data_IF_661224755828
#
_entry.id   IF_661224755828
#
_cell.length_a   1.000
_cell.length_b   1.000
_cell.length_c   1.000
_cell.angle_alpha   90.00
_cell.angle_beta   90.00
_cell.angle_gamma   90.00
#
_symmetry.space_group_name_H-M   'P 1'
#
loop_
_entity.id
_entity.type
_entity.pdbx_description
1 polymer ?
#
# COMPACT_ATOMS: atom_id res chain seq x y z
N UNK A 1 14.16 -18.78 44.77
CA UNK A 1 13.55 -18.89 43.47
C UNK A 1 13.40 -17.20 42.70
N UNK A 2 14.09 -17.40 42.03
CA UNK A 2 14.32 -15.85 41.31
C UNK A 2 13.94 -16.28 40.37
N UNK A 3 12.45 -15.46 39.64
CA UNK A 3 12.08 -15.77 38.18
C UNK A 3 12.17 -14.64 37.14
N UNK A 4 13.47 -15.15 36.36
CA UNK A 4 13.74 -14.25 35.14
C UNK A 4 12.25 -14.02 34.48
N UNK A 5 12.00 -12.88 33.74
CA UNK A 5 10.91 -12.68 32.78
C UNK A 5 11.80 -12.80 31.39
N UNK A 6 11.10 -13.32 30.53
CA UNK A 6 11.48 -13.52 29.53
C UNK A 6 10.75 -12.43 28.42
N UNK A 7 11.78 -11.39 28.33
CA UNK A 7 11.23 -10.48 27.26
C UNK A 7 11.40 -10.86 26.36
N UNK A 8 9.91 -10.62 25.11
CA UNK A 8 9.98 -11.03 23.73
C UNK A 8 10.97 -10.07 23.16
N UNK A 9 11.73 -10.56 22.02
CA UNK A 9 12.76 -10.40 21.40
C UNK A 9 12.42 -9.04 20.34
N UNK A 10 10.95 -8.94 19.99
CA UNK A 10 10.40 -8.33 19.15
C UNK A 10 10.38 -6.83 18.87
N UNK A 11 10.59 -6.22 20.06
CA UNK A 11 10.12 -4.80 20.59
C UNK A 11 11.77 -4.06 20.15
N UNK A 12 12.51 -4.28 18.86
CA UNK A 12 14.04 -3.83 19.01
C UNK A 12 13.91 -2.65 17.53
N UNK A 13 13.40 -2.66 16.94
CA UNK A 13 13.56 -2.27 15.63
C UNK A 13 12.91 -0.93 15.28
N UNK A 14 13.25 0.20 15.75
CA UNK A 14 12.61 1.28 15.45
C UNK A 14 13.72 2.69 15.22
N UNK A 15 15.30 2.47 15.22
CA UNK A 15 15.93 3.00 15.14
C UNK A 15 17.36 2.94 14.19
N UNK A 16 17.25 1.78 13.71
CA UNK A 16 18.37 1.41 12.89
C UNK A 16 18.25 1.92 11.36
N UNK A 17 18.72 2.93 11.25
CA UNK A 17 19.03 3.68 9.90
C UNK A 17 20.08 2.96 8.79
N UNK A 18 20.70 2.15 9.18
CA UNK A 18 21.64 1.35 8.51
C UNK A 18 21.48 0.15 7.85
N UNK A 19 20.55 -1.02 8.17
CA UNK A 19 20.39 -2.07 7.61
C UNK A 19 21.44 -3.16 7.96
N UNK A 20 22.10 -3.19 8.60
CA UNK A 20 22.95 -3.98 9.39
C UNK A 20 22.78 -3.58 11.11
N UNK A 21 23.75 -4.72 11.92
CA UNK A 21 23.71 -4.47 12.91
C UNK A 21 24.76 -5.34 13.42
N UNK A 22 25.89 -5.23 14.21
CA UNK A 22 26.78 -5.98 14.68
C UNK A 22 26.65 -6.66 16.20
N UNK A 23 26.99 -8.27 15.65
CA UNK A 23 26.68 -9.06 16.82
C UNK A 23 28.09 -9.52 17.61
N UNK A 24 28.23 -9.17 19.11
CA UNK A 24 29.45 -9.42 19.49
C UNK A 24 29.41 -11.31 20.02
N UNK A 25 30.60 -11.47 20.33
CA UNK A 25 30.45 -13.17 20.37
C UNK A 25 29.64 -13.12 22.00
N UNK A 26 29.66 -12.24 22.59
CA UNK A 26 29.33 -12.16 23.96
C UNK A 26 27.64 -12.29 23.75
N UNK A 27 27.38 -12.25 22.67
CA UNK A 27 25.17 -12.09 22.13
C UNK A 27 24.75 -11.31 22.35
N UNK A 28 26.01 -9.95 22.35
CA UNK A 28 25.13 -8.53 22.77
C UNK A 28 25.08 -7.99 20.98
N UNK A 29 23.80 -7.59 20.67
CA UNK A 29 23.37 -6.91 19.32
C UNK A 29 23.40 -5.57 19.39
N UNK A 30 24.24 -4.89 18.70
CA UNK A 30 24.28 -3.14 19.22
C UNK A 30 24.10 -2.75 17.14
N UNK A 31 23.90 -1.41 17.45
CA UNK A 31 24.25 -0.89 15.60
C UNK A 31 25.59 0.33 15.91
N UNK A 32 25.52 0.60 17.22
CA UNK A 32 27.26 1.48 17.39
C UNK A 32 28.32 0.60 17.71
N UNK A 33 29.68 0.98 17.75
CA UNK A 33 30.66 0.34 17.92
C UNK A 33 30.57 0.66 19.78
N UNK A 34 29.48 1.11 19.75
CA UNK A 34 29.92 1.60 22.06
C UNK A 34 29.80 0.41 22.73
N UNK A 35 29.41 -0.68 22.37
CA UNK A 35 29.96 -1.95 22.86
C UNK A 35 31.15 -2.03 23.15
N UNK A 36 31.68 -2.08 21.88
CA UNK A 36 33.54 -2.01 22.14
C UNK A 36 34.08 -1.79 22.73
N UNK A 37 33.69 -0.50 23.54
CA UNK A 37 34.10 -0.21 24.35
C UNK A 37 34.35 -0.52 25.66
N UNK A 38 33.23 -1.43 25.92
CA UNK A 38 32.62 -1.99 27.05
C UNK A 38 32.86 -3.82 27.33
N UNK A 39 33.21 -4.42 25.95
CA UNK A 39 32.91 -5.59 25.79
C UNK A 39 35.16 -6.09 25.65
N UNK A 40 35.55 -6.63 26.54
CA UNK A 40 36.91 -7.31 26.48
C UNK A 40 37.41 -8.44 25.43
N UNK A 41 35.71 -8.37 24.46
CA UNK A 41 35.81 -9.67 23.40
C UNK A 41 35.76 -8.59 21.79
N UNK A 42 36.90 -8.39 21.49
CA UNK A 42 37.15 -7.52 20.28
C UNK A 42 36.39 -8.39 18.82
N UNK A 43 35.86 -9.62 19.18
CA UNK A 43 35.40 -10.07 17.70
C UNK A 43 33.81 -9.88 17.40
N UNK A 44 33.33 -9.42 16.50
CA UNK A 44 31.97 -8.74 16.02
C UNK A 44 31.66 -9.66 14.32
N UNK A 45 30.37 -9.56 14.42
CA UNK A 45 29.96 -10.47 13.26
C UNK A 45 29.00 -9.44 12.78
N UNK A 46 29.54 -8.92 11.49
CA UNK A 46 28.02 -8.24 10.56
C UNK A 46 26.96 -8.82 10.37
N UNK A 47 25.86 -8.42 11.20
CA UNK A 47 24.34 -9.33 10.49
C UNK A 47 24.15 -8.16 10.03
N UNK A 48 23.92 -8.85 8.06
CA UNK A 48 22.95 -7.84 7.43
C UNK A 48 21.41 -8.70 7.57
N UNK A 49 20.39 -8.04 7.13
CA UNK A 49 19.16 -8.29 7.55
C UNK A 49 18.89 -8.05 5.62
N UNK A 50 18.71 -9.47 4.88
CA UNK A 50 18.74 -9.31 3.73
C UNK A 50 17.31 -8.77 3.43
N UNK A 51 15.93 -9.07 4.11
CA UNK A 51 14.87 -8.15 3.73
C UNK A 51 15.04 -7.11 3.62
N UNK A 52 15.88 -6.34 4.76
CA UNK A 52 16.16 -4.89 4.43
C UNK A 52 16.63 -4.12 3.89
N UNK A 53 17.89 -4.48 3.46
CA UNK A 53 18.95 -4.59 1.96
C UNK A 53 18.09 -4.24 0.83
N UNK A 54 17.25 -5.30 0.85
CA UNK A 54 16.30 -5.24 -0.30
C UNK A 54 15.27 -4.38 -0.57
N UNK A 55 14.57 -4.02 0.35
CA UNK A 55 13.72 -3.27 0.30
C UNK A 55 14.47 -1.55 0.32
N UNK A 56 15.54 -1.34 0.53
CA UNK A 56 16.07 0.32 0.17
C UNK A 56 17.20 -0.09 -0.82
N UNK A 57 17.10 -1.21 -1.62
CA UNK A 57 17.74 -1.37 -2.96
C UNK A 57 16.55 -0.97 -4.03
N UNK A 58 15.17 -0.89 -3.72
CA UNK A 58 14.23 -0.92 -4.18
C UNK A 58 13.64 0.26 -3.93
N UNK A 59 13.80 0.90 -2.76
CA UNK A 59 14.03 2.53 -2.32
C UNK A 59 14.51 3.21 -2.73
N UNK A 60 15.70 3.03 -3.25
CA UNK A 60 17.00 3.62 -4.13
C UNK A 60 16.96 3.15 -5.14
N UNK A 61 16.37 2.81 -5.78
CA UNK A 61 16.15 2.41 -7.42
C UNK A 61 14.99 3.21 -7.83
N UNK A 62 14.07 3.38 -7.07
CA UNK A 62 12.99 3.79 -7.44
C UNK A 62 13.03 5.40 -7.13
N UNK A 63 13.86 5.94 -6.44
CA UNK A 63 14.54 7.20 -5.88
C UNK A 63 15.57 7.56 -7.34
N UNK A 64 16.10 7.02 -7.67
CA UNK A 64 17.05 6.72 -9.06
C UNK A 64 16.44 7.09 -10.19
N UNK A 65 15.48 6.07 -10.47
CA UNK A 65 14.63 6.05 -11.65
C UNK A 65 13.97 7.65 -11.48
N UNK A 66 12.94 7.80 -10.20
CA UNK A 66 12.66 9.52 -10.52
C UNK A 66 13.21 10.42 -10.23
N UNK A 67 14.70 10.21 -9.86
CA UNK A 67 15.38 11.27 -9.86
C UNK A 67 16.19 11.48 -11.86
N UNK A 68 16.35 10.63 -12.23
CA UNK A 68 16.81 10.46 -13.57
C UNK A 68 15.84 10.52 -14.40
N UNK A 69 13.87 10.24 -14.23
CA UNK A 69 13.50 11.18 -15.09
C UNK A 69 13.29 12.39 -14.49
N UNK A 70 13.92 13.31 -13.71
CA UNK A 70 13.35 14.10 -13.01
C UNK A 70 14.64 15.29 -13.52
N UNK A 71 15.93 14.21 -13.52
CA UNK A 71 17.30 15.53 -13.95
C UNK A 71 17.38 15.56 -15.85
N UNK A 72 16.91 14.71 -16.24
CA UNK A 72 17.44 14.61 -18.02
C UNK A 72 16.39 15.57 -18.33
N UNK A 73 15.64 16.03 -17.78
CA UNK A 73 14.48 17.02 -18.65
C UNK A 73 14.55 18.66 -17.90
N UNK A 74 15.52 18.65 -17.39
CA UNK A 74 16.27 20.47 -17.14
C UNK A 74 16.23 21.09 -17.82
N UNK A 75 16.67 20.91 -18.79
CA UNK A 75 17.08 21.17 -20.25
C UNK A 75 16.31 22.06 -21.88
N UNK A 76 15.47 21.85 -21.59
CA UNK A 76 13.76 22.37 -22.76
C UNK A 76 13.21 22.75 -21.71
N UNK A 77 12.51 24.02 -22.18
CA UNK A 77 11.60 24.74 -21.75
C UNK A 77 10.32 24.13 -22.49
N UNK A 78 10.02 22.91 -21.84
CA UNK A 78 8.40 22.02 -22.67
C UNK A 78 7.24 22.84 -21.26
N UNK A 79 6.40 23.43 -21.78
CA UNK A 79 5.29 23.84 -21.24
C UNK A 79 4.79 23.07 -19.90
N UNK A 80 5.50 21.89 -19.73
CA UNK A 80 4.88 21.25 -18.60
C UNK A 80 5.86 21.51 -16.92
N UNK A 81 7.02 22.48 -17.29
CA UNK A 81 7.44 23.37 -15.85
C UNK A 81 6.54 23.96 -15.40
N UNK A 82 5.38 24.75 -16.32
CA UNK A 82 4.39 25.65 -15.17
C UNK A 82 2.92 24.45 -15.31
N UNK A 83 3.06 23.23 -15.42
CA UNK A 83 2.34 22.40 -14.68
C UNK A 83 2.64 21.76 -13.69
N UNK A 84 3.69 21.73 -12.94
CA UNK A 84 4.27 21.70 -12.07
C UNK A 84 3.96 22.44 -10.63
N UNK A 85 4.39 23.77 -11.18
CA UNK A 85 3.57 24.89 -10.31
C UNK A 85 1.95 25.30 -10.53
N UNK A 86 1.92 25.18 -11.67
CA UNK A 86 -0.34 24.70 -11.58
C UNK A 86 -0.20 23.46 -11.10
N UNK A 87 0.10 22.95 -10.14
CA UNK A 87 0.28 21.61 -9.04
C UNK A 87 -0.53 22.22 -7.57
N UNK A 88 0.31 23.39 -7.52
CA UNK A 88 -0.08 24.29 -6.03
C UNK A 88 -1.16 24.81 -6.41
N UNK A 89 -1.71 24.96 -7.51
CA UNK A 89 -3.46 25.66 -7.56
C UNK A 89 -4.26 25.14 -6.59
N UNK A 90 -5.12 25.39 -5.90
CA UNK A 90 -6.03 25.14 -5.34
C UNK A 90 -6.96 23.59 -6.12
N UNK A 91 -6.67 22.67 -5.53
CA UNK A 91 -7.72 21.66 -6.37
C UNK A 91 -9.21 22.13 -6.26
N UNK A 92 -10.05 21.35 -6.91
CA UNK A 92 -11.31 21.85 -6.36
C UNK A 92 -11.86 21.09 -5.15
N UNK A 93 -12.56 21.33 -4.13
CA UNK A 93 -13.05 20.92 -2.73
C UNK A 93 -13.50 19.62 -2.98
N UNK A 94 -13.10 18.96 -2.89
CA UNK A 94 -13.35 17.07 -2.52
C UNK A 94 -14.80 17.11 -1.86
N UNK A 95 -15.59 16.46 -2.42
CA UNK A 95 -17.38 16.30 -2.60
C UNK A 95 -17.14 15.75 -0.75
N UNK A 96 -18.64 16.07 0.33
CA UNK A 96 -18.48 15.70 1.26
C UNK A 96 -18.60 14.41 1.25
N UNK A 97 -17.81 13.53 2.51
CA UNK A 97 -18.16 12.37 2.67
C UNK A 97 -19.41 11.63 3.16
N UNK A 98 -20.55 10.83 2.47
CA UNK A 98 -21.56 10.40 3.46
C UNK A 98 -21.43 9.78 4.76
N UNK A 99 -22.18 9.50 6.15
CA UNK A 99 -21.93 8.65 7.14
C UNK A 99 -21.33 7.62 7.28
N UNK A 100 -21.81 7.10 5.83
CA UNK A 100 -21.87 5.90 5.79
C UNK A 100 -20.03 5.33 5.11
N UNK A 101 -19.51 6.19 4.31
CA UNK A 101 -18.17 6.30 4.07
C UNK A 101 -16.66 6.51 5.17
N UNK A 102 -18.07 7.60 5.90
CA UNK A 102 -16.67 8.03 6.85
C UNK A 102 -16.88 6.67 7.86
N UNK A 103 -17.69 5.68 8.67
CA UNK A 103 -18.22 4.42 9.14
C UNK A 103 -17.51 3.60 8.89
N UNK A 104 -17.36 3.08 7.57
CA UNK A 104 -16.65 2.14 6.52
C UNK A 104 -14.98 2.44 6.92
N UNK A 105 -14.50 3.64 6.39
CA UNK A 105 -13.14 4.11 6.47
C UNK A 105 -12.41 3.72 7.80
N UNK A 106 -13.38 4.49 8.90
CA UNK A 106 -12.47 3.76 10.59
C UNK A 106 -12.95 2.41 10.81
N UNK A 107 -13.92 1.59 10.60
CA UNK A 107 -14.12 0.56 10.90
C UNK A 107 -13.50 -0.84 9.89
N UNK A 108 -13.03 -0.27 8.56
CA UNK A 108 -12.32 -0.88 7.85
C UNK A 108 -11.59 -2.25 8.07
N UNK A 109 -10.68 -2.36 8.83
CA UNK A 109 -10.09 -3.22 9.51
C UNK A 109 -10.74 -4.52 10.34
N UNK A 110 -11.67 -3.67 11.64
CA UNK A 110 -12.47 -4.67 11.79
C UNK A 110 -13.72 -5.42 10.84
N UNK A 111 -14.03 -4.78 10.23
CA UNK A 111 -14.73 -5.21 9.06
C UNK A 111 -13.76 -6.40 8.35
N UNK A 112 -12.84 -6.07 8.13
CA UNK A 112 -11.84 -7.21 7.47
C UNK A 112 -11.50 -8.25 8.52
N UNK A 113 -11.65 -8.13 9.66
CA UNK A 113 -11.41 -9.44 11.07
C UNK A 113 -12.86 -10.04 10.73
N UNK A 114 -14.33 -9.70 10.49
CA UNK A 114 -15.19 -10.09 10.68
C UNK A 114 -15.13 -11.30 10.34
N UNK A 115 -15.67 -13.00 10.18
CA UNK A 115 -15.80 -13.96 9.76
C UNK A 115 -16.67 -14.03 8.60
N UNK A 116 -17.67 -12.83 8.34
CA UNK A 116 -18.91 -13.20 7.33
C UNK A 116 -18.63 -12.13 6.21
N UNK A 117 -17.55 -10.91 6.66
CA UNK A 117 -16.95 -10.63 5.29
C UNK A 117 -15.61 -10.86 4.98
N UNK A 118 -14.75 -11.38 5.52
CA UNK A 118 -13.37 -12.39 5.51
C UNK A 118 -12.97 -12.94 3.78
N UNK A 119 -12.55 -12.62 3.10
CA UNK A 119 -12.52 -13.13 1.83
C UNK A 119 -13.24 -12.52 0.74
N UNK A 120 -14.69 -11.40 1.50
CA UNK A 120 -15.25 -11.02 0.28
C UNK A 120 -14.43 -9.72 0.10
N UNK A 121 -14.86 -9.66 -1.34
CA UNK A 121 -13.97 -8.28 -2.17
C UNK A 121 -14.76 -7.30 -3.07
N UNK A 122 -14.36 -6.42 -3.72
CA UNK A 122 -15.03 -5.87 -4.67
C UNK A 122 -16.86 -5.13 -4.11
N UNK A 123 -17.68 -5.57 -5.17
CA UNK A 123 -18.86 -5.02 -4.52
C UNK A 123 -19.66 -5.69 -3.88
N UNK A 124 -19.78 -7.03 -3.54
CA UNK A 124 -20.01 -8.11 -2.54
C UNK A 124 -19.76 -7.86 -1.49
N UNK A 125 -18.44 -7.15 -0.86
CA UNK A 125 -18.15 -6.29 0.55
C UNK A 125 -18.89 -5.28 0.54
N UNK A 126 -18.57 -4.69 -0.27
CA UNK A 126 -20.01 -3.12 -0.33
C UNK A 126 -21.18 -3.81 0.30
N UNK A 127 -21.58 -4.48 -0.43
CA UNK A 127 -23.47 -4.68 -0.05
C UNK A 127 -22.93 -5.45 0.86
N UNK A 128 -22.43 -6.65 1.49
CA UNK A 128 -22.74 -6.81 2.97
C UNK A 128 -21.96 -6.07 4.13
N UNK A 129 -21.17 -5.18 3.82
CA UNK A 129 -20.64 -4.19 4.81
C UNK A 129 -22.36 -3.18 4.71
N UNK A 130 -22.80 -2.42 3.76
CA UNK A 130 -23.82 -1.76 3.44
C UNK A 130 -25.00 -2.34 4.72
N UNK A 131 -25.29 -3.92 4.72
CA UNK A 131 -26.23 -4.64 5.35
C UNK A 131 -25.79 -4.46 6.88
N UNK A 132 -24.60 -4.40 7.27
CA UNK A 132 -23.82 -4.60 8.73
C UNK A 132 -24.41 -3.06 8.93
N UNK A 133 -23.92 -1.83 8.50
CA UNK A 133 -24.51 -0.44 8.76
C UNK A 133 -26.06 0.01 8.66
N UNK A 134 -26.68 -1.01 7.96
CA UNK A 134 -28.40 -0.78 8.11
C UNK A 134 -28.55 -1.28 9.55
N UNK A 135 -28.09 -2.31 9.83
CA UNK A 135 -28.43 -2.74 11.69
C UNK A 135 -28.37 -2.46 12.47
N UNK A 136 -27.26 -1.12 12.47
CA UNK A 136 -26.53 -0.33 13.36
C UNK A 136 -27.31 0.41 14.01
N UNK A 137 -27.56 0.53 15.63
CA UNK A 137 -28.68 1.49 15.73
C UNK A 137 -27.78 2.88 15.91
N UNK A 138 -26.46 2.92 16.58
CA UNK A 138 -25.96 4.15 16.88
C UNK A 138 -25.45 4.51 15.16
N UNK A 139 -26.37 5.49 14.48
CA UNK A 139 -25.62 5.86 13.49
C UNK A 139 -25.48 7.84 13.74
N UNK A 140 -25.77 8.07 14.90
CA UNK A 140 -25.92 9.36 15.26
C UNK A 140 -24.74 9.83 15.88
N UNK A 141 -23.26 8.82 15.79
CA UNK A 141 -21.72 9.64 15.90
C UNK A 141 -21.58 9.84 14.37
N UNK A 142 -21.79 8.79 13.45
CA UNK A 142 -21.21 9.43 12.06
C UNK A 142 -22.56 10.29 11.26
N UNK A 143 -23.62 10.36 11.74
CA UNK A 143 -24.33 11.82 11.11
C UNK A 143 -23.78 12.54 11.50
N UNK A 144 -23.46 13.21 12.41
CA UNK A 144 -22.90 14.03 13.51
C UNK A 144 -21.38 14.38 12.32
N UNK A 145 -20.64 13.45 12.52
CA UNK A 145 -19.28 13.68 11.29
C UNK A 145 -19.58 13.60 10.00
N UNK A 146 -20.76 13.72 9.07
CA UNK A 146 -21.10 13.99 8.12
C UNK A 146 -21.51 15.14 7.90
N UNK A 147 -22.63 15.71 8.76
CA UNK A 147 -22.86 17.16 9.17
C UNK A 147 -21.25 18.13 8.83
N UNK A 148 -20.31 17.61 9.71
CA UNK A 148 -19.33 18.48 9.92
C UNK A 148 -18.46 18.54 8.46
N UNK A 149 -18.64 17.60 7.66
CA UNK A 149 -17.60 17.13 6.58
C UNK A 149 -18.42 17.52 5.40
N UNK A 150 -19.73 18.02 5.60
CA UNK A 150 -20.74 19.22 5.14
C UNK A 150 -20.32 20.73 4.85
N UNK A 151 -20.41 20.64 6.06
CA UNK A 151 -19.82 22.00 6.52
C UNK A 151 -18.65 22.92 6.12
N UNK A 152 -17.83 21.78 6.50
CA UNK A 152 -16.30 21.81 5.56
C UNK A 152 -16.33 22.20 4.35
N UNK A 153 -16.51 21.29 3.82
CA UNK A 153 -17.09 21.38 1.91
C UNK A 153 -17.72 22.62 1.76
N UNK A 154 -18.78 22.99 2.21
CA UNK A 154 -19.77 24.07 1.92
C UNK A 154 -18.60 25.65 2.25
N UNK A 155 -17.57 25.64 3.04
CA UNK A 155 -16.49 26.58 3.47
C UNK A 155 -15.32 26.64 2.66
N UNK A 156 -15.28 25.52 2.39
CA UNK A 156 -13.88 24.86 1.03
C UNK A 156 -14.49 25.66 -0.21
N UNK A 157 -15.73 25.55 -0.69
CA UNK A 157 -16.56 25.73 -1.65
C UNK A 157 -16.82 27.35 -2.06
N UNK A 158 -16.92 27.84 -0.65
CA UNK A 158 -17.15 29.29 -0.94
C UNK A 158 -15.78 30.00 -0.87
N UNK A 159 -14.68 29.45 -0.35
CA UNK A 159 -13.10 29.92 -0.52
C UNK A 159 -12.97 29.96 -2.35
N UNK A 160 -13.25 28.56 -2.84
CA UNK A 160 -12.92 28.19 -3.90
C UNK A 160 -13.35 28.80 -5.65
N UNK A 161 -11.85 29.51 -6.09
CA UNK A 161 -11.70 29.74 -7.21
C UNK A 161 -12.73 29.10 -8.47
N UNK A 162 -13.72 29.17 -9.05
CA UNK A 162 -13.76 27.80 -9.96
C UNK A 162 -12.98 28.43 -11.30
N UNK A 163 -12.54 29.47 -11.62
CA UNK A 163 -11.61 30.15 -12.79
C UNK A 163 -10.17 29.05 -13.14
N UNK A 164 -9.87 28.34 -12.13
CA UNK A 164 -8.91 27.74 -11.70
C UNK A 164 -8.83 26.24 -11.69
N UNK A 165 -10.15 25.93 -12.14
CA UNK A 165 -9.60 24.72 -12.87
C UNK A 165 -9.33 24.97 -14.52
N UNK A 166 -8.88 24.04 -14.62
CA UNK A 166 -8.47 24.34 -16.31
C UNK A 166 -9.56 22.90 -16.85
N UNK A 167 -9.92 24.02 -17.93
CA UNK A 167 -10.79 23.35 -18.37
C UNK A 167 -9.76 21.84 -19.15
N UNK A 168 -10.17 20.92 -18.70
CA UNK A 168 -9.56 19.86 -19.28
C UNK A 168 -10.37 19.51 -19.91
N UNK A 169 -10.20 19.33 -21.36
CA UNK A 169 -10.67 19.63 -22.63
C UNK A 169 -11.81 18.25 -22.64
N UNK A 170 -12.88 17.89 -22.79
CA UNK A 170 -13.36 16.48 -22.70
C UNK A 170 -12.59 15.63 -23.08
N UNK A 171 -12.22 14.72 -22.27
CA UNK A 171 -11.13 13.30 -22.17
C UNK A 171 -12.02 12.31 -24.24
N UNK A 172 -11.17 12.69 -24.96
CA UNK A 172 -11.53 11.98 -26.03
C UNK A 172 -11.73 10.72 -26.05
N UNK A 173 -13.33 10.16 -25.84
CA UNK A 173 -13.20 8.61 -26.04
C UNK A 173 -12.63 8.18 -27.01
N UNK A 174 -11.79 7.73 -26.76
CA UNK A 174 -10.91 6.56 -27.78
C UNK A 174 -11.96 5.88 -28.63
N UNK A 175 -12.57 6.18 -29.81
CA UNK A 175 -13.42 5.84 -30.31
C UNK A 175 -13.88 4.02 -30.15
N UNK A 176 -15.17 3.97 -30.45
CA UNK A 176 -15.14 2.33 -29.80
C UNK A 176 -14.21 1.75 -30.83
N UNK A 177 -13.58 0.60 -30.51
CA UNK A 177 -12.69 -0.01 -31.15
C UNK A 177 -13.29 -0.04 -32.67
N UNK A 178 -13.39 -0.45 -33.94
CA UNK A 178 -13.99 -0.43 -34.78
C UNK A 178 -14.56 -1.61 -34.64
N UNK A 179 -15.41 -2.11 -35.11
CA UNK A 179 -16.53 -2.96 -35.65
C UNK A 179 -16.41 -4.40 -36.28
N UNK A 180 -15.29 -3.95 -36.85
CA UNK A 180 -14.89 -5.15 -38.15
C UNK A 180 -13.31 -5.31 -37.89
N UNK A 181 -13.01 -5.65 -36.52
CA UNK A 181 -12.21 -6.47 -36.74
C UNK A 181 -12.63 -8.16 -35.88
N UNK A 182 -12.59 -8.47 -37.45
CA UNK A 182 -13.07 -10.60 -36.72
C UNK A 182 -12.31 -11.00 -35.68
N UNK A 183 -13.08 -11.31 -34.84
CA UNK A 183 -12.20 -11.75 -33.80
C UNK A 183 -11.58 -13.10 -33.99
N UNK A 184 -10.84 -13.38 -33.95
CA UNK A 184 -10.18 -14.22 -34.07
C UNK A 184 -10.71 -15.77 -33.58
N UNK A 185 -11.12 -16.67 -34.10
CA UNK A 185 -11.89 -17.67 -33.73
C UNK A 185 -11.38 -18.22 -32.45
N UNK A 186 -11.71 -18.06 -31.39
CA UNK A 186 -11.01 -18.42 -29.91
C UNK A 186 -10.70 -19.59 -29.89
N UNK A 187 -10.85 -20.97 -31.10
CA UNK A 187 -9.99 -22.10 -31.16
C UNK A 187 -8.64 -22.00 -31.59
N UNK A 188 -8.13 -21.27 -32.50
CA UNK A 188 -6.73 -21.29 -32.50
C UNK A 188 -5.79 -20.40 -31.92
N UNK A 189 -6.91 -19.61 -31.30
CA UNK A 189 -5.21 -18.57 -30.07
C UNK A 189 -5.24 -19.90 -28.85
N UNK A 190 -6.32 -20.83 -28.50
CA UNK A 190 -6.03 -21.59 -27.50
C UNK A 190 -5.23 -22.47 -27.60
N UNK A 191 -5.32 -23.12 -29.30
CA UNK A 191 -4.03 -24.16 -29.68
C UNK A 191 -2.51 -23.84 -29.53
N UNK A 192 -2.44 -21.99 -29.57
CA UNK A 192 -1.00 -21.82 -29.24
C UNK A 192 -0.86 -21.82 -28.01
N UNK A 193 -1.45 -21.41 -26.89
CA UNK A 193 -1.24 -21.63 -25.54
C UNK A 193 -1.21 -22.71 -24.77
N UNK A 194 -1.48 -23.84 -25.77
CA UNK A 194 -1.46 -25.44 -24.76
C UNK A 194 -0.09 -25.87 -25.55
N UNK A 195 0.90 -25.32 -26.33
CA UNK A 195 1.75 -26.24 -26.44
C UNK A 195 3.07 -25.47 -25.82
N UNK A 196 2.90 -24.86 -25.17
CA UNK A 196 4.32 -24.33 -24.19
C UNK A 196 3.82 -24.09 -22.73
N UNK A 197 3.26 -24.79 -21.98
CA UNK A 197 3.04 -25.14 -20.62
C UNK A 197 4.38 -26.24 -20.45
N UNK A 198 5.71 -26.24 -20.37
CA UNK A 198 6.22 -26.97 -19.84
C UNK A 198 5.34 -27.59 -18.48
N UNK A 199 5.50 -29.18 -18.65
CA UNK A 199 4.96 -29.71 -17.77
C UNK A 199 5.63 -30.04 -16.18
N UNK A 200 5.06 -29.26 -15.41
CA UNK A 200 5.01 -28.85 -13.95
C UNK A 200 5.54 -30.17 -13.66
N UNK A 201 6.17 -30.58 -12.79
CA UNK A 201 6.29 -32.22 -12.17
C UNK A 201 5.32 -32.04 -11.23
N UNK A 202 4.59 -33.32 -11.27
CA UNK A 202 3.59 -33.39 -10.15
C UNK A 202 4.22 -33.04 -8.51
N UNK A 203 3.16 -32.42 -8.14
CA UNK A 203 3.58 -31.49 -6.94
C UNK A 203 3.18 -32.61 -5.71
N UNK A 204 4.30 -33.36 -5.37
CA UNK A 204 4.48 -33.77 -4.13
C UNK A 204 3.38 -33.93 -2.96
N UNK A 205 2.65 -34.82 -2.69
CA UNK A 205 1.40 -35.16 -1.90
C UNK A 205 2.01 -34.64 -0.69
N UNK A 206 2.24 -34.12 0.38
CA UNK A 206 2.58 -33.83 1.50
C UNK A 206 1.22 -35.18 2.48
N UNK A 207 2.42 -36.35 2.90
CA UNK A 207 1.72 -37.14 3.66
C UNK A 207 0.76 -36.34 4.77
N UNK A 208 -0.42 -36.95 4.99
CA UNK A 208 -0.72 -36.12 6.75
C UNK A 208 0.17 -36.52 7.42
N UNK A 209 -0.08 -35.31 8.45
CA UNK A 209 1.09 -35.72 9.51
C UNK A 209 -0.17 -36.20 10.95
N UNK A 210 0.79 -37.20 11.46
CA UNK A 210 -0.29 -37.89 12.20
C UNK A 210 -0.44 -37.72 13.61
N UNK A 211 -1.28 -36.99 14.48
CA UNK A 211 -1.68 -36.74 15.34
C UNK A 211 -0.66 -36.83 16.41
N UNK A 212 -0.29 -36.00 17.17
CA UNK A 212 0.18 -36.10 18.77
C UNK A 212 -0.65 -36.78 19.83
N UNK A 213 0.43 -37.92 20.25
CA UNK A 213 0.14 -39.23 21.42
C UNK A 213 -0.01 -37.68 22.56
#
# INVERSE_FOLDING_TARGET
>A
TVIRKEESTTQRFRDGKAGYYLRCDCGHESYNSGHNQKCEISNFTVICDEEQVIRRLVDNMVNEVVRSTYSSNAGEVTEYGDIAKYTEKKKPPKKPMLAFRIWLKKNRVLLKMNETLNGLTGDDYLKAVAVEYGTMEDKGKWLKAAAKDRERYEREMMEFDPSFVPTIPPRVVSSPPPESVPSLPTKVTLLLLVKVVPTLPPRAVHSPIPPPD
#
